data_IF_195684184012
#
_entry.id   IF_195684184012
#
_cell.length_a   1.000
_cell.length_b   1.000
_cell.length_c   1.000
_cell.angle_alpha   90.00
_cell.angle_beta   90.00
_cell.angle_gamma   90.00
#
_symmetry.space_group_name_H-M   'P 1'
#
loop_
_entity.id
_entity.type
_entity.pdbx_description
1 polymer ?
#
# COMPACT_ATOMS: atom_id res chain seq x y z
N UNK A 1 35.63 -50.98 31.27
CA UNK A 1 35.34 -50.11 30.78
C UNK A 1 34.24 -49.55 29.90
N UNK A 2 32.88 -48.82 30.78
CA UNK A 2 31.68 -49.01 30.16
C UNK A 2 31.65 -47.54 29.68
N UNK A 3 31.25 -48.13 28.24
CA UNK A 3 31.17 -46.40 27.03
C UNK A 3 29.67 -45.80 27.26
N UNK A 4 29.67 -44.63 27.80
CA UNK A 4 28.32 -43.91 27.60
C UNK A 4 28.08 -43.36 26.60
N UNK A 5 27.09 -43.69 25.37
CA UNK A 5 27.04 -43.05 24.07
C UNK A 5 26.06 -41.89 24.57
N UNK A 6 26.20 -40.63 24.65
CA UNK A 6 25.11 -39.92 24.75
C UNK A 6 24.43 -39.36 23.46
N UNK A 7 23.30 -40.07 23.18
CA UNK A 7 22.54 -39.70 21.90
C UNK A 7 22.03 -38.46 22.15
N UNK A 8 22.56 -36.92 21.67
CA UNK A 8 21.83 -36.24 21.71
C UNK A 8 20.85 -36.07 20.95
N UNK A 9 19.60 -35.90 21.10
CA UNK A 9 18.28 -36.00 20.05
C UNK A 9 18.22 -34.34 20.31
N UNK A 10 18.51 -34.13 18.71
CA UNK A 10 18.06 -32.31 18.80
C UNK A 10 16.36 -32.33 18.30
N UNK A 11 15.95 -31.76 19.60
CA UNK A 11 14.20 -31.56 19.03
C UNK A 11 14.05 -30.15 18.68
N UNK A 12 14.15 -30.36 16.84
CA UNK A 12 13.78 -29.41 16.07
C UNK A 12 11.78 -29.56 16.26
N UNK A 13 11.88 -28.08 17.16
CA UNK A 13 10.87 -27.48 17.05
C UNK A 13 10.34 -27.09 16.09
N UNK A 14 9.19 -27.73 14.86
CA UNK A 14 8.76 -27.29 13.95
C UNK A 14 7.67 -26.66 14.26
N UNK A 15 7.74 -25.14 13.86
CA UNK A 15 6.38 -24.60 14.49
C UNK A 15 5.73 -24.92 12.79
N UNK A 16 4.49 -24.99 13.33
CA UNK A 16 3.87 -25.40 11.85
C UNK A 16 2.73 -24.33 11.66
N UNK A 17 2.51 -23.51 10.78
CA UNK A 17 1.71 -22.47 10.29
C UNK A 17 0.45 -23.01 10.42
N UNK A 18 -0.54 -22.46 11.07
CA UNK A 18 -1.76 -22.91 10.15
C UNK A 18 -2.93 -22.14 9.44
N UNK A 19 -3.62 -22.42 8.48
CA UNK A 19 -4.47 -21.57 7.89
C UNK A 19 -5.57 -21.47 8.38
N UNK A 20 -5.64 -20.26 9.05
CA UNK A 20 -7.19 -19.81 9.77
C UNK A 20 -8.09 -19.62 8.87
N UNK A 21 -8.22 -18.82 7.56
CA UNK A 21 -9.30 -18.36 6.66
C UNK A 21 -8.52 -18.74 5.78
N UNK A 22 -9.60 -18.95 4.40
CA UNK A 22 -9.20 -18.80 2.98
C UNK A 22 -10.82 -18.19 2.54
N UNK A 23 -10.05 -17.23 1.16
CA UNK A 23 -11.52 -15.96 0.69
C UNK A 23 -11.43 -16.20 -0.76
N UNK A 24 -12.08 -17.05 -1.59
CA UNK A 24 -11.89 -16.94 -2.75
C UNK A 24 -13.17 -16.86 -3.57
N UNK A 25 -13.51 -16.01 -4.45
CA UNK A 25 -14.36 -15.61 -5.18
C UNK A 25 -13.75 -16.18 -6.65
N UNK A 26 -14.63 -17.04 -7.22
CA UNK A 26 -14.15 -17.69 -8.72
C UNK A 26 -15.00 -16.52 -9.79
N UNK A 27 -15.84 -15.57 -9.52
CA UNK A 27 -16.53 -14.83 -10.57
C UNK A 27 -15.13 -13.96 -10.54
N UNK A 28 -14.34 -13.47 -9.89
CA UNK A 28 -12.88 -12.60 -10.04
C UNK A 28 -12.34 -13.41 -11.25
N UNK A 29 -12.15 -12.89 -12.34
CA UNK A 29 -11.16 -12.84 -13.12
C UNK A 29 -9.87 -12.50 -12.93
N UNK A 30 -8.53 -13.19 -12.98
CA UNK A 30 -7.08 -13.29 -12.72
C UNK A 30 -6.71 -12.06 -13.75
N UNK A 31 -5.72 -11.69 -13.37
CA UNK A 31 -4.96 -10.64 -14.72
C UNK A 31 -4.26 -11.68 -15.82
N UNK A 32 -4.55 -10.75 -17.04
CA UNK A 32 -3.98 -11.55 -18.24
C UNK A 32 -2.63 -11.80 -18.01
N UNK A 33 -1.67 -11.07 -17.32
CA UNK A 33 -0.07 -11.06 -17.20
C UNK A 33 0.44 -12.29 -16.18
N UNK A 34 -0.55 -12.86 -15.01
CA UNK A 34 0.01 -13.73 -14.14
C UNK A 34 -1.12 -14.72 -13.70
N UNK A 35 -1.97 -14.82 -14.19
CA UNK A 35 -3.50 -15.50 -13.84
C UNK A 35 -3.96 -15.11 -12.54
N UNK A 36 -3.32 -14.02 -11.79
CA UNK A 36 -3.78 -13.90 -10.65
C UNK A 36 -5.08 -13.04 -9.97
N UNK A 37 -6.18 -13.41 -9.28
CA UNK A 37 -7.43 -12.45 -9.07
C UNK A 37 -6.62 -11.70 -7.77
N UNK A 38 -5.78 -11.83 -7.39
CA UNK A 38 -5.26 -11.16 -5.54
C UNK A 38 -4.38 -10.38 -5.84
N UNK A 39 -3.89 -9.46 -5.47
CA UNK A 39 -2.66 -8.55 -5.38
C UNK A 39 -1.73 -7.98 -4.21
N UNK A 40 -2.57 -7.05 -3.48
CA UNK A 40 -2.32 -6.27 -2.38
C UNK A 40 -3.45 -7.01 -1.09
N UNK A 41 -2.09 -6.72 -0.12
CA UNK A 41 -2.82 -6.87 1.39
C UNK A 41 -2.64 -5.93 1.91
N UNK A 42 -3.56 -4.99 2.98
CA UNK A 42 -3.29 -4.09 4.07
C UNK A 42 -3.90 -4.60 5.30
N UNK A 43 -4.01 -3.92 6.63
CA UNK A 43 -4.42 -4.05 7.87
C UNK A 43 -4.65 -2.75 8.52
N UNK A 44 -6.03 -3.30 8.70
CA UNK A 44 -6.24 -1.84 9.94
C UNK A 44 -6.76 -2.25 11.45
N UNK A 45 -6.51 -1.56 12.58
CA UNK A 45 -7.35 -1.68 13.63
C UNK A 45 -8.62 -0.81 13.61
N UNK A 46 -9.57 -0.29 14.08
CA UNK A 46 -10.66 0.46 13.83
C UNK A 46 -11.65 0.37 14.71
N UNK A 47 -12.04 0.99 15.49
CA UNK A 47 -13.05 0.38 16.50
C UNK A 47 -13.23 -0.70 17.29
N UNK A 48 -12.16 -1.28 17.70
CA UNK A 48 -11.87 -2.14 17.87
C UNK A 48 -11.74 -3.67 17.18
N UNK A 49 -12.03 -3.17 15.78
CA UNK A 49 -12.28 -4.43 15.06
C UNK A 49 -10.81 -4.21 14.21
N UNK A 50 -10.45 -5.45 14.30
CA UNK A 50 -9.04 -5.89 13.28
C UNK A 50 -10.00 -6.09 11.68
N UNK A 51 -9.33 -5.17 11.04
CA UNK A 51 -9.76 -5.57 9.53
C UNK A 51 -9.10 -5.88 8.63
N UNK A 52 -9.06 -6.90 7.77
CA UNK A 52 -7.74 -7.12 6.23
C UNK A 52 -8.66 -6.39 5.47
N UNK A 53 -7.71 -5.82 4.59
CA UNK A 53 -7.75 -5.19 3.29
C UNK A 53 -7.12 -5.69 2.24
N UNK A 54 -7.86 -6.57 1.18
CA UNK A 54 -7.25 -7.08 0.31
C UNK A 54 -7.44 -6.69 -1.32
N UNK A 55 -6.54 -6.45 -2.21
CA UNK A 55 -6.82 -5.97 -3.19
C UNK A 55 -6.83 -7.14 -4.25
N UNK A 56 -7.88 -6.63 -5.35
CA UNK A 56 -8.49 -7.91 -6.56
C UNK A 56 -8.09 -6.85 -7.84
N UNK A 57 -8.68 -7.63 -8.66
CA UNK A 57 -8.62 -6.97 -10.26
C UNK A 57 -10.05 -6.32 -10.44
N UNK A 58 -10.75 -6.40 -9.32
CA UNK A 58 -11.73 -5.60 -9.37
C UNK A 58 -12.12 -4.42 -8.59
N UNK A 59 -11.20 -4.50 -6.98
CA UNK A 59 -11.12 -3.60 -6.30
C UNK A 59 -10.70 -3.62 -5.27
N UNK A 60 -11.10 -3.23 -3.88
CA UNK A 60 -10.65 -3.07 -2.78
C UNK A 60 -11.94 -4.00 -1.75
N UNK A 61 -11.28 -5.36 -1.50
CA UNK A 61 -12.37 -6.04 -0.18
C UNK A 61 -11.48 -5.95 1.09
N UNK A 62 -12.57 -5.41 2.03
CA UNK A 62 -12.55 -5.33 3.68
C UNK A 62 -13.44 -6.37 4.31
N UNK A 63 -12.59 -7.10 5.13
CA UNK A 63 -12.41 -8.32 6.28
C UNK A 63 -12.96 -8.42 7.73
N UNK A 64 -13.56 -8.59 8.48
CA UNK A 64 -13.47 -7.92 9.55
C UNK A 64 -13.30 -9.73 10.07
N UNK A 65 -11.90 -9.26 10.47
CA UNK A 65 -11.43 -10.30 11.38
C UNK A 65 -10.99 -10.60 12.62
N UNK A 66 -11.88 -9.97 13.47
CA UNK A 66 -11.82 -9.80 14.52
C UNK A 66 -11.59 -10.92 15.40
N UNK A 67 -12.76 -11.77 14.98
CA UNK A 67 -13.20 -12.83 15.69
C UNK A 67 -12.79 -14.18 14.29
N UNK A 68 -11.82 -15.12 14.35
CA UNK A 68 -11.28 -15.58 13.17
C UNK A 68 -11.72 -16.95 13.50
N UNK A 69 -12.96 -17.35 14.08
CA UNK A 69 -13.61 -18.09 13.61
C UNK A 69 -15.52 -17.76 13.08
N UNK A 70 -15.47 -16.47 12.93
CA UNK A 70 -15.89 -16.05 12.05
C UNK A 70 -15.75 -14.42 11.48
N UNK A 71 -14.58 -14.76 10.43
CA UNK A 71 -14.82 -13.97 9.30
C UNK A 71 -15.57 -13.90 8.15
N UNK A 72 -15.70 -12.56 7.66
CA UNK A 72 -16.54 -11.88 7.00
C UNK A 72 -16.49 -10.64 5.99
N UNK A 73 -16.56 -10.68 4.77
CA UNK A 73 -16.41 -9.79 3.80
C UNK A 73 -17.47 -8.40 4.67
N UNK A 74 -17.26 -7.60 5.04
CA UNK A 74 -18.10 -6.08 5.37
C UNK A 74 -18.47 -5.08 4.70
N UNK A 75 -17.38 -4.68 3.85
CA UNK A 75 -17.45 -3.91 2.66
C UNK A 75 -16.79 -4.37 1.12
N UNK A 76 -17.07 -3.74 0.02
CA UNK A 76 -16.55 -3.74 -1.10
C UNK A 76 -16.36 -2.33 -1.85
N UNK A 77 -15.27 -1.92 -2.08
CA UNK A 77 -15.21 -1.02 -2.96
C UNK A 77 -14.73 -1.14 -4.59
N UNK A 78 -15.54 -0.96 -5.45
CA UNK A 78 -15.10 -1.26 -6.62
C UNK A 78 -13.85 -0.20 -7.56
N UNK A 79 -12.69 -0.68 -7.83
CA UNK A 79 -11.75 0.10 -8.18
C UNK A 79 -12.47 1.06 -9.58
N UNK A 80 -11.36 2.13 -9.93
CA UNK A 80 -11.78 3.38 -11.26
C UNK A 80 -11.26 2.16 -11.80
N UNK A 81 -10.23 1.23 -12.76
CA UNK A 81 -10.33 0.63 -13.32
C UNK A 81 -10.37 -0.98 -12.79
N UNK A 82 -10.75 -1.99 -13.51
CA UNK A 82 -10.98 -3.06 -13.64
C UNK A 82 -10.87 -4.41 -13.63
N UNK A 83 -10.88 -5.75 -13.73
CA UNK A 83 -10.74 -6.12 -14.81
C UNK A 83 -9.76 -7.03 -15.33
N UNK A 84 -9.01 -7.81 -16.15
CA UNK A 84 -8.29 -9.38 -16.36
C UNK A 84 -6.52 -8.00 -16.33
N UNK A 85 -6.37 -6.56 -16.96
CA UNK A 85 -5.71 -5.75 -17.14
C UNK A 85 -5.31 -5.26 -15.31
N UNK A 86 -5.93 -5.59 -14.51
CA UNK A 86 -5.35 -5.13 -13.77
C UNK A 86 -4.22 -5.85 -13.14
N UNK A 87 -3.09 -6.13 -12.31
CA UNK A 87 -1.86 -6.42 -12.13
C UNK A 87 -1.21 -6.32 -10.38
N UNK A 88 -0.92 -4.63 -10.08
CA UNK A 88 -1.10 -4.25 -9.03
C UNK A 88 -2.25 -3.10 -8.40
N UNK A 89 -2.45 -3.17 -7.10
CA UNK A 89 -2.85 -2.15 -6.21
C UNK A 89 -1.90 -2.02 -5.21
N UNK A 90 -2.14 -0.76 -4.15
CA UNK A 90 -1.23 -0.56 -3.45
C UNK A 90 -2.70 0.85 -2.23
N UNK A 91 -2.19 0.20 -1.32
CA UNK A 91 -2.74 0.56 0.33
C UNK A 91 -2.14 1.28 1.13
N UNK A 92 -2.44 2.46 1.79
CA UNK A 92 -1.62 2.99 2.91
C UNK A 92 -2.94 3.37 3.95
N UNK A 93 -3.34 3.62 5.28
CA UNK A 93 -4.09 4.08 5.23
C UNK A 93 -4.01 5.42 6.48
N UNK A 94 -4.51 6.44 6.60
CA UNK A 94 -4.28 7.77 7.42
C UNK A 94 -5.37 8.53 7.94
N UNK A 95 -5.32 8.63 9.40
CA UNK A 95 -6.87 9.28 10.11
C UNK A 95 -8.04 8.77 9.53
N UNK A 96 -8.00 7.34 9.58
CA UNK A 96 -9.47 6.78 9.40
C UNK A 96 -9.48 7.30 7.82
N UNK A 97 -8.90 7.40 6.59
CA UNK A 97 -9.19 6.97 5.34
C UNK A 97 -8.42 6.31 5.14
N UNK A 98 -8.24 4.90 3.96
CA UNK A 98 -7.45 4.24 3.27
C UNK A 98 -7.36 5.00 1.73
N UNK A 99 -6.19 4.89 1.34
CA UNK A 99 -5.54 5.32 0.24
C UNK A 99 -5.00 4.38 -0.60
N UNK A 100 -6.13 4.07 -2.14
CA UNK A 100 -6.04 3.33 -2.78
C UNK A 100 -5.28 3.46 -4.07
N UNK A 101 -4.48 2.98 -4.72
CA UNK A 101 -4.01 3.40 -6.07
C UNK A 101 -3.81 1.63 -7.17
N UNK A 102 -3.70 2.41 -8.09
CA UNK A 102 -3.35 1.06 -9.01
C UNK A 102 -2.15 1.06 -10.29
N UNK A 103 -1.84 0.76 -10.63
CA UNK A 103 -0.44 0.75 -11.91
C UNK A 103 -0.68 0.64 -12.85
N UNK A 104 -2.10 0.28 -13.14
CA UNK A 104 -2.70 -0.51 -14.63
C UNK A 104 -3.53 0.72 -15.10
N UNK A 105 -3.79 0.89 -16.08
CA UNK A 105 -5.03 1.54 -17.00
C UNK A 105 -5.12 2.96 -16.89
N UNK A 106 -6.03 3.25 -18.06
CA UNK A 106 -5.45 4.92 -18.56
C UNK A 106 -6.84 5.47 -17.48
N UNK A 107 -8.28 4.96 -16.81
CA UNK A 107 -8.73 5.26 -16.22
C UNK A 107 -8.62 4.63 -14.42
N UNK A 108 -7.81 4.22 -14.08
CA UNK A 108 -7.31 4.59 -13.13
C UNK A 108 -7.25 5.96 -12.01
N UNK A 109 -7.35 5.95 -11.07
CA UNK A 109 -7.34 6.93 -10.32
C UNK A 109 -6.53 6.55 -8.81
N UNK A 110 -6.08 7.66 -7.96
CA UNK A 110 -6.47 8.10 -6.38
C UNK A 110 -7.66 7.70 -5.57
N UNK A 111 -7.55 6.66 -5.41
CA UNK A 111 -9.17 6.63 -4.51
C UNK A 111 -8.90 7.22 -3.07
N UNK A 112 -9.82 7.76 -2.46
CA UNK A 112 -9.77 8.02 -0.53
C UNK A 112 -10.91 7.68 -0.14
N UNK A 113 -10.90 6.36 0.86
CA UNK A 113 -11.83 5.69 1.06
C UNK A 113 -11.86 6.34 2.66
N UNK A 114 -12.97 6.93 2.98
CA UNK A 114 -13.62 6.49 4.76
C UNK A 114 -13.32 5.71 5.04
N UNK A 115 -13.20 5.08 6.11
CA UNK A 115 -12.96 3.38 7.01
C UNK A 115 -13.30 3.95 8.34
N UNK A 116 -13.96 5.08 8.84
CA UNK A 116 -13.81 5.29 10.00
C UNK A 116 -15.04 4.67 10.89
N UNK A 117 -15.99 4.41 9.49
CA UNK A 117 -17.26 3.21 10.14
C UNK A 117 -17.21 2.13 9.93
N UNK A 118 -16.14 1.80 9.86
CA UNK A 118 -16.11 0.13 9.49
C UNK A 118 -16.03 -0.91 11.42
N UNK A 119 -16.93 -1.91 11.34
CA UNK A 119 -17.10 -2.96 10.01
C UNK A 119 -18.62 -2.52 9.18
N UNK A 120 -19.61 -1.59 9.70
CA UNK A 120 -20.58 -0.94 9.26
C UNK A 120 -20.74 -0.51 7.94
N UNK A 121 -19.75 -0.04 7.62
CA UNK A 121 -19.58 0.78 5.90
C UNK A 121 -18.32 1.53 5.85
N UNK A 122 -18.18 1.38 4.57
CA UNK A 122 -16.77 2.23 4.19
C UNK A 122 -17.57 3.59 2.74
N UNK A 123 -17.21 4.52 2.72
CA UNK A 123 -17.77 5.81 1.55
C UNK A 123 -16.51 6.27 1.11
N UNK A 124 -16.62 5.85 0.04
CA UNK A 124 -15.37 6.99 -1.41
C UNK A 124 -15.54 8.53 -1.23
N UNK A 125 -14.44 9.39 -0.49
CA UNK A 125 -14.58 10.57 -0.44
C UNK A 125 -13.59 11.57 -1.46
N UNK A 126 -12.96 10.72 -1.89
CA UNK A 126 -12.38 11.13 -3.47
C UNK A 126 -12.12 9.59 -4.42
N UNK A 127 -11.76 9.73 -5.72
CA UNK A 127 -11.99 9.25 -6.90
C UNK A 127 -11.61 10.33 -8.03
N UNK A 128 -10.50 10.64 -8.34
CA UNK A 128 -9.96 11.43 -9.43
C UNK A 128 -8.25 11.24 -9.66
N UNK A 129 -8.07 11.62 -11.02
CA UNK A 129 -7.02 11.31 -11.64
C UNK A 129 -6.06 12.71 -12.15
N UNK A 130 -6.98 13.69 -11.17
CA UNK A 130 -6.39 15.30 -11.12
C UNK A 130 -4.92 15.57 -10.80
N UNK A 131 -4.46 14.32 -9.36
CA UNK A 131 -3.10 14.51 -9.05
C UNK A 131 -2.29 13.75 -10.00
N UNK A 132 -2.68 12.06 -9.69
CA UNK A 132 -2.42 11.21 -10.59
C UNK A 132 -3.01 9.96 -11.17
N UNK A 133 -2.85 9.61 -12.41
CA UNK A 133 -3.83 8.36 -12.73
C UNK A 133 -3.50 7.13 -12.31
N UNK A 134 -2.05 6.81 -12.41
CA UNK A 134 -1.08 5.54 -11.93
C UNK A 134 -0.42 5.55 -10.35
N UNK A 135 -0.01 4.75 -9.80
CA UNK A 135 1.01 4.76 -9.11
C UNK A 135 1.52 3.53 -8.53
N UNK A 136 2.48 3.19 -8.37
CA UNK A 136 3.31 1.29 -8.35
C UNK A 136 2.81 1.17 -7.27
N UNK A 137 3.23 2.24 -6.11
CA UNK A 137 3.55 2.10 -4.71
C UNK A 137 3.09 3.20 -4.39
N UNK A 138 2.45 3.57 -2.83
CA UNK A 138 2.52 4.85 -2.03
C UNK A 138 2.76 4.38 -0.44
N UNK A 139 3.33 5.23 -0.40
CA UNK A 139 3.50 5.30 1.48
C UNK A 139 3.31 6.57 2.04
N UNK A 140 2.35 6.38 3.30
CA UNK A 140 2.04 7.59 3.88
C UNK A 140 3.34 8.20 5.27
N UNK A 141 3.86 9.06 5.45
CA UNK A 141 4.42 9.82 6.24
C UNK A 141 3.33 10.15 7.65
N UNK A 142 2.96 9.11 8.16
CA UNK A 142 1.90 10.05 9.06
C UNK A 142 2.90 10.80 10.04
N UNK A 143 4.13 10.85 10.35
CA UNK A 143 4.34 12.15 11.40
C UNK A 143 4.59 13.00 10.85
N UNK A 144 4.68 13.74 9.24
CA UNK A 144 4.31 15.11 8.64
C UNK A 144 3.82 15.06 7.89
N UNK A 145 2.19 13.92 7.96
CA UNK A 145 1.56 13.99 7.14
C UNK A 145 1.45 13.81 5.61
N UNK A 146 2.16 13.53 4.84
CA UNK A 146 3.21 13.63 3.53
C UNK A 146 2.54 12.10 3.18
N UNK A 147 1.98 12.05 1.76
CA UNK A 147 1.96 10.81 0.51
C UNK A 147 2.79 10.96 -0.27
N UNK A 148 3.79 9.56 -0.18
CA UNK A 148 4.92 9.83 -1.90
C UNK A 148 3.97 8.96 -2.54
N UNK A 149 3.92 9.14 -3.76
CA UNK A 149 3.60 7.97 -4.60
C UNK A 149 4.58 7.72 -5.51
N UNK A 150 4.93 6.50 -5.85
CA UNK A 150 6.28 5.60 -6.75
C UNK A 150 5.63 5.71 -7.64
N UNK A 151 6.48 5.92 -9.19
CA UNK A 151 6.26 5.76 -10.39
C UNK A 151 4.82 5.99 -10.13
N UNK A 152 4.44 7.44 -10.04
CA UNK A 152 3.95 8.17 -10.48
C UNK A 152 3.30 8.18 -12.13
N UNK A 153 1.99 8.70 -12.91
CA UNK A 153 2.60 9.03 -14.14
C UNK A 153 3.41 9.76 -14.67
N UNK A 154 4.09 10.89 -14.15
CA UNK A 154 4.89 11.91 -14.71
C UNK A 154 5.90 12.11 -14.02
N UNK A 155 6.16 11.83 -12.96
CA UNK A 155 7.53 11.93 -12.37
C UNK A 155 7.93 10.46 -11.30
N UNK A 156 9.29 10.11 -11.19
CA UNK A 156 9.56 9.01 -10.67
C UNK A 156 9.01 8.85 -9.21
N UNK A 157 8.84 10.01 -8.41
CA UNK A 157 8.05 10.17 -7.35
C UNK A 157 7.67 11.21 -6.98
N UNK A 158 5.79 11.54 -6.95
CA UNK A 158 5.48 12.88 -6.45
C UNK A 158 5.02 12.70 -4.75
N UNK A 159 5.20 13.86 -3.88
CA UNK A 159 4.87 14.12 -2.70
C UNK A 159 4.00 15.08 -2.43
N UNK A 160 2.48 14.23 -1.70
CA UNK A 160 2.02 15.60 -1.50
C UNK A 160 1.26 16.06 -0.16
N UNK A 161 0.89 16.67 0.51
CA UNK A 161 0.62 17.44 2.08
C UNK A 161 -0.73 16.51 2.19
N UNK A 162 -0.99 16.17 3.16
CA UNK A 162 -2.21 15.42 3.66
C UNK A 162 -2.53 16.31 4.85
N UNK A 163 -2.66 17.55 5.29
CA UNK A 163 -3.20 18.17 6.36
C UNK A 163 -4.61 18.17 6.11
N UNK A 164 -4.96 18.43 4.79
CA UNK A 164 -6.05 17.80 4.88
C UNK A 164 -6.86 16.28 4.10
N UNK A 165 -6.20 15.33 4.44
CA UNK A 165 -6.54 14.28 4.00
C UNK A 165 -7.59 13.87 3.31
N UNK A 166 -8.80 14.57 2.83
CA UNK A 166 -9.37 14.05 1.77
C UNK A 166 -9.04 15.18 0.08
N UNK A 167 -8.35 15.94 0.60
CA UNK A 167 -7.93 17.08 -0.61
C UNK A 167 -6.17 16.89 -0.41
N UNK A 168 -5.40 15.85 -1.12
CA UNK A 168 -3.94 16.03 -1.19
C UNK A 168 -3.87 17.18 -2.03
N UNK A 169 -2.80 17.94 -1.96
CA UNK A 169 -1.73 18.76 -2.40
C UNK A 169 -0.74 18.32 -2.84
N UNK A 170 -0.11 18.41 -4.41
CA UNK A 170 1.47 18.40 -4.55
C UNK A 170 2.23 19.24 -3.63
N UNK A 171 3.22 19.27 -3.35
CA UNK A 171 4.00 19.60 -3.01
C UNK A 171 5.80 19.85 -3.22
N UNK A 172 5.83 18.57 -3.86
CA UNK A 172 6.77 18.38 -4.56
C UNK A 172 6.88 16.83 -5.40
N UNK A 173 7.76 17.17 -6.53
CA UNK A 173 7.91 15.92 -7.93
C UNK A 173 9.52 15.84 -7.46
N UNK A 174 10.03 14.79 -7.21
CA UNK A 174 11.30 14.02 -7.45
C UNK A 174 11.70 13.04 -8.89
N UNK A 175 12.70 13.92 -9.36
CA UNK A 175 12.79 13.29 -11.20
C UNK A 175 14.40 12.87 -10.91
N UNK A 176 15.01 13.00 -10.17
CA UNK A 176 16.39 12.25 -9.97
C UNK A 176 16.75 11.37 -10.20
N UNK A 177 15.68 10.40 -10.47
CA UNK A 177 16.42 8.87 -10.69
C UNK A 177 14.94 8.71 -11.88
N UNK A 178 15.15 7.73 -12.79
CA UNK A 178 14.54 7.00 -13.79
C UNK A 178 13.31 6.49 -13.34
N UNK A 179 13.06 5.59 -12.29
CA UNK A 179 12.16 5.13 -11.28
C UNK A 179 12.04 5.05 -9.97
N UNK A 180 11.25 5.19 -9.44
CA UNK A 180 10.89 4.65 -8.23
C UNK A 180 10.14 3.62 -7.51
N UNK A 181 10.65 2.58 -7.01
CA UNK A 181 9.83 1.27 -7.31
C UNK A 181 8.92 1.28 -6.12
N UNK A 182 9.65 1.52 -4.68
CA UNK A 182 9.19 1.40 -3.73
C UNK A 182 9.76 2.33 -2.41
N UNK A 183 9.13 3.05 -1.58
CA UNK A 183 9.65 3.80 -0.74
C UNK A 183 9.33 3.67 0.75
N UNK A 184 10.09 3.46 1.79
CA UNK A 184 9.74 3.88 3.06
C UNK A 184 10.30 5.16 4.05
N UNK A 185 9.89 5.65 4.24
CA UNK A 185 9.78 7.10 4.51
C UNK A 185 9.09 7.28 6.49
N UNK A 186 10.38 8.24 7.08
CA UNK A 186 10.41 8.41 8.41
C UNK A 186 10.85 10.12 8.59
N UNK A 187 9.77 10.67 8.76
CA UNK A 187 10.19 12.14 9.19
C UNK A 187 10.73 12.62 8.14
N UNK A 188 10.34 12.49 6.74
CA UNK A 188 10.82 12.99 5.67
C UNK A 188 12.01 12.67 5.51
N UNK A 189 12.53 11.84 5.59
CA UNK A 189 13.74 10.76 5.65
C UNK A 189 13.06 9.79 4.90
N UNK A 190 13.05 9.46 3.68
CA UNK A 190 12.93 8.37 2.54
C UNK A 190 13.68 7.40 2.48
N UNK A 191 14.02 6.41 2.09
CA UNK A 191 14.36 5.08 1.72
C UNK A 191 14.20 4.69 0.39
N UNK A 192 14.34 4.71 -0.82
CA UNK A 192 13.97 4.54 -2.03
C UNK A 192 14.95 3.57 -2.43
N UNK A 193 13.72 2.66 -3.05
CA UNK A 193 14.31 1.57 -4.05
C UNK A 193 13.82 2.46 -5.66
N UNK A 194 14.97 2.58 -6.30
CA UNK A 194 15.32 3.58 -7.72
C UNK A 194 15.74 2.33 -8.38
N UNK A 195 15.17 1.09 -9.07
CA UNK A 195 15.73 0.07 -9.80
C UNK A 195 17.04 -0.22 -10.00
N UNK A 196 17.30 0.76 -11.31
CA UNK A 196 18.81 0.75 -11.98
C UNK A 196 19.46 1.63 -11.24
N UNK A 197 18.57 2.65 -10.81
CA UNK A 197 19.40 3.56 -10.18
C UNK A 197 19.74 3.12 -8.74
N UNK A 198 19.60 2.13 -8.35
CA UNK A 198 19.93 1.57 -6.89
C UNK A 198 19.15 1.94 -5.25
N UNK A 199 19.55 2.09 -4.36
CA UNK A 199 19.15 2.15 -3.28
C UNK A 199 19.57 3.56 -3.03
N UNK A 200 18.38 4.26 -2.73
CA UNK A 200 18.61 6.21 -2.02
C UNK A 200 18.35 6.18 -0.77
N UNK A 201 19.03 7.20 0.03
CA UNK A 201 18.56 7.95 1.10
C UNK A 201 18.53 9.36 0.72
N UNK A 202 16.93 10.10 0.98
CA UNK A 202 16.70 11.31 0.59
C UNK A 202 15.85 11.59 1.78
N UNK A 203 16.71 13.56 2.02
CA UNK A 203 15.99 14.08 3.18
C UNK A 203 15.20 15.09 1.86
N UNK A 204 13.66 14.99 1.89
CA UNK A 204 12.60 15.74 2.14
C UNK A 204 12.45 16.83 2.97
N UNK A 205 12.66 16.83 4.07
CA UNK A 205 12.09 17.72 4.85
C UNK A 205 11.45 19.65 4.57
N UNK A 206 12.77 19.45 3.58
CA UNK A 206 12.85 21.31 3.21
C UNK A 206 12.54 21.15 1.64
N UNK A 207 11.73 20.29 0.83
CA UNK A 207 11.36 20.25 -0.23
C UNK A 207 10.29 21.13 -0.42
N UNK A 208 9.97 21.74 -1.40
CA UNK A 208 8.63 22.38 -1.46
C UNK A 208 9.13 23.30 -2.61
N UNK A 209 7.82 23.27 -3.92
CA UNK A 209 8.10 23.65 -5.05
C UNK A 209 7.22 25.18 -4.60
N UNK A 210 6.64 25.58 -4.22
CA UNK A 210 6.10 26.81 -3.51
C UNK A 210 7.51 28.18 -3.28
N UNK A 211 8.19 27.41 -2.64
CA UNK A 211 9.31 28.10 -2.34
C UNK A 211 10.89 27.23 -3.22
N UNK A 212 11.00 26.99 -4.14
CA UNK A 212 11.68 26.10 -4.77
C UNK A 212 13.04 25.91 -3.83
N UNK A 213 12.75 25.14 -3.01
CA UNK A 213 13.79 24.00 -2.07
C UNK A 213 13.81 22.82 -2.67
N UNK A 214 14.98 22.24 -2.74
CA UNK A 214 15.21 21.11 -3.36
C UNK A 214 15.49 20.06 -2.17
N UNK A 215 15.68 18.50 -2.37
CA UNK A 215 15.95 17.64 -1.29
C UNK A 215 17.63 17.67 -1.34
N UNK A 216 17.30 17.15 0.00
CA UNK A 216 19.03 16.40 0.18
C UNK A 216 19.66 15.25 -0.18
N UNK A 217 20.29 14.50 -1.15
CA UNK A 217 20.67 12.92 -1.29
C UNK A 217 21.60 12.43 -0.05
N UNK A 218 21.59 12.37 1.11
CA UNK A 218 22.16 11.64 1.89
C UNK A 218 23.26 10.20 1.72
N UNK A 219 22.52 9.54 0.43
CA UNK A 219 23.47 8.40 0.24
C UNK A 219 22.59 7.83 -0.98
N UNK A 220 23.82 7.12 -1.62
CA UNK A 220 23.36 6.31 -3.04
C UNK A 220 24.25 5.43 -3.20
#
# INVERSE_FOLDING_TARGET
LITFVMITSSIFSQQIANEIYNWDDPSIVGSTAYDNAYNECWGVTINNHEIAIIGSTEGTHFFDITNTSNISEVAFVEGAYTGPGVIHRDYHDFKGYLYAVCDEGSSSTLQIIDISNLPISVNVVYDSNNLFSKAHNIFIDTATAKLYSCASTNYAMDIYDLTNPTNPALIYSYDDVGHVHDAYVKNDTAYLNCGYDGFKIVDFNNSNIASNNNHVELAS
#
